data_IF_767745622130
#
_entry.id   IF_767745622130
#
_cell.length_a   1.000
_cell.length_b   1.000
_cell.length_c   1.000
_cell.angle_alpha   90.00
_cell.angle_beta   90.00
_cell.angle_gamma   90.00
#
_symmetry.space_group_name_H-M   'P 1'
#
loop_
_entity.id
_entity.type
_entity.pdbx_description
1 polymer ?
#
# COMPACT_ATOMS: atom_id res chain seq x y z
N UNK A 1 -12.78 -1.54 4.69
CA UNK A 1 -11.66 -0.70 4.14
C UNK A 1 -10.11 -1.34 4.52
N UNK A 2 -9.49 -1.44 3.58
CA UNK A 2 -7.98 -1.42 4.04
C UNK A 2 -6.89 -0.20 3.37
N UNK A 3 -5.63 -0.50 3.62
CA UNK A 3 -4.43 0.33 2.84
C UNK A 3 -3.83 -1.35 2.53
N UNK A 4 -2.84 -1.08 0.99
CA UNK A 4 -2.16 -2.11 0.86
C UNK A 4 -0.78 -1.37 0.57
N UNK A 5 0.20 -1.94 1.58
CA UNK A 5 1.66 -1.43 0.92
C UNK A 5 1.84 -1.64 -0.47
N UNK A 6 3.08 -0.75 -0.83
CA UNK A 6 3.55 -1.23 -2.45
C UNK A 6 3.27 -2.86 -2.39
N UNK A 7 4.09 -3.82 -2.13
CA UNK A 7 4.98 -5.03 -2.80
C UNK A 7 3.39 -5.70 -2.36
N UNK A 8 2.54 -5.46 -1.51
CA UNK A 8 1.10 -6.30 -1.50
C UNK A 8 0.22 -5.37 -2.76
N UNK A 9 0.56 -4.66 -3.05
CA UNK A 9 -0.42 -4.35 -4.14
C UNK A 9 0.02 -5.02 -5.34
N UNK A 10 1.57 -4.98 -5.69
CA UNK A 10 2.15 -5.48 -6.57
C UNK A 10 1.75 -6.86 -7.03
N UNK A 11 2.45 -7.92 -5.74
CA UNK A 11 1.79 -9.44 -5.59
C UNK A 11 0.40 -9.95 -5.54
N UNK A 12 -0.56 -9.24 -5.13
CA UNK A 12 -2.02 -9.17 -5.41
C UNK A 12 -2.10 -9.09 -7.22
N UNK A 13 -1.44 -7.98 -7.62
CA UNK A 13 -1.93 -7.84 -8.68
C UNK A 13 -1.00 -8.93 -9.89
N UNK A 14 -0.11 -9.48 -9.45
CA UNK A 14 0.56 -10.53 -9.84
C UNK A 14 -0.02 -11.85 -10.02
N UNK A 15 -0.72 -12.35 -8.64
CA UNK A 15 -0.94 -13.64 -7.94
C UNK A 15 0.40 -14.05 -7.58
N UNK A 16 0.85 -13.38 -7.09
CA UNK A 16 2.41 -13.42 -6.53
C UNK A 16 2.24 -14.89 -5.68
N UNK A 17 2.60 -16.20 -5.12
CA UNK A 17 2.72 -16.71 -4.04
C UNK A 17 3.04 -16.36 -2.78
N UNK A 18 4.08 -15.06 -2.89
CA UNK A 18 4.39 -14.53 -1.37
C UNK A 18 3.80 -13.51 -0.96
N UNK A 19 2.51 -13.17 -1.42
CA UNK A 19 1.12 -12.93 -1.10
C UNK A 19 0.89 -14.00 -0.14
N UNK A 20 0.37 -13.44 1.57
CA UNK A 20 -0.11 -14.37 2.66
C UNK A 20 -1.16 -14.52 2.32
N UNK A 21 -1.86 -15.84 2.94
CA UNK A 21 -3.52 -16.62 2.93
C UNK A 21 -4.60 -15.07 3.57
N UNK A 22 -3.87 -15.05 4.46
CA UNK A 22 -4.87 -13.40 5.43
C UNK A 22 -5.02 -12.54 4.64
N UNK A 23 -3.84 -12.10 4.03
CA UNK A 23 -3.41 -10.81 3.15
C UNK A 23 -4.57 -10.79 2.02
N UNK A 24 -4.24 -12.39 1.07
CA UNK A 24 -5.15 -12.43 0.19
C UNK A 24 -6.73 -12.55 0.24
N UNK A 25 -7.00 -12.99 1.53
CA UNK A 25 -8.26 -13.29 1.40
C UNK A 25 -9.07 -11.78 2.12
N UNK A 26 -8.12 -10.86 2.97
CA UNK A 26 -8.68 -9.73 3.33
C UNK A 26 -8.78 -8.39 1.84
N UNK A 27 -8.09 -9.16 1.12
CA UNK A 27 -7.92 -7.91 0.07
C UNK A 27 -9.74 -8.63 -1.27
N UNK A 28 -9.69 -9.66 -1.02
CA UNK A 28 -11.04 -10.79 -2.08
C UNK A 28 -12.11 -9.42 -1.25
N UNK A 29 -12.06 -10.06 0.26
CA UNK A 29 -13.05 -9.62 1.09
C UNK A 29 -13.46 -7.90 0.25
N UNK A 30 -12.82 -7.29 0.78
CA UNK A 30 -12.83 -5.95 0.62
C UNK A 30 -13.23 -5.57 -1.11
N UNK A 31 -13.06 -6.44 -1.62
CA UNK A 31 -12.81 -6.22 -3.60
C UNK A 31 -14.38 -6.54 -3.90
N UNK A 32 -14.91 -7.25 -2.93
CA UNK A 32 -16.28 -7.12 -3.30
C UNK A 32 -17.62 -6.30 -2.80
N UNK A 33 -17.26 -5.29 -1.38
CA UNK A 33 -18.52 -4.67 -1.16
C UNK A 33 -17.43 -3.64 -0.30
N UNK A 34 -16.01 -3.63 -0.35
CA UNK A 34 -15.55 -2.98 0.54
C UNK A 34 -14.61 -1.64 -0.22
N UNK A 35 -13.63 -0.81 -0.05
CA UNK A 35 -12.85 -0.02 -0.56
C UNK A 35 -11.34 -0.46 -0.17
N UNK A 36 -10.24 -0.74 -1.06
CA UNK A 36 -8.82 -0.88 -1.03
C UNK A 36 -8.49 0.60 -1.42
N UNK A 37 -7.50 0.98 -0.62
CA UNK A 37 -6.89 2.44 -0.44
C UNK A 37 -5.70 2.44 -0.72
N UNK A 38 -4.78 2.55 -1.93
CA UNK A 38 -3.54 2.64 -2.42
C UNK A 38 -3.38 3.72 -2.72
N UNK A 39 -2.24 4.36 -1.56
CA UNK A 39 -1.04 5.95 -1.12
C UNK A 39 -1.06 6.24 -2.81
N UNK A 40 -0.61 7.21 -3.00
CA UNK A 40 -0.16 7.69 -4.48
C UNK A 40 1.50 7.86 -4.42
N UNK A 41 1.98 7.49 -3.16
CA UNK A 41 3.40 7.29 -3.24
C UNK A 41 3.91 5.94 -3.48
N UNK A 42 3.10 4.79 -3.85
CA UNK A 42 2.94 3.72 -3.80
C UNK A 42 3.56 3.29 -5.45
N UNK A 43 2.29 4.34 -6.00
CA UNK A 43 2.54 4.63 -7.71
C UNK A 43 3.79 5.09 -8.11
N UNK A 44 4.98 6.04 -7.33
CA UNK A 44 6.01 6.36 -7.23
C UNK A 44 6.92 5.52 -7.06
N UNK A 45 6.26 4.62 -5.69
CA UNK A 45 7.63 3.72 -5.69
C UNK A 45 7.25 2.60 -6.80
N UNK A 46 6.62 2.35 -7.61
CA UNK A 46 6.20 1.48 -8.22
C UNK A 46 6.98 1.88 -9.91
N UNK A 47 6.71 3.19 -10.24
CA UNK A 47 7.65 3.89 -11.51
C UNK A 47 8.96 3.56 -11.42
N UNK A 48 9.37 3.93 -9.83
CA UNK A 48 10.93 4.32 -9.73
C UNK A 48 11.70 2.53 -9.56
N UNK A 49 10.91 1.61 -9.26
CA UNK A 49 11.03 0.16 -9.13
C UNK A 49 11.53 -0.31 -10.89
N UNK A 50 10.60 0.11 -11.35
CA UNK A 50 10.21 -0.31 -12.89
C UNK A 50 11.22 0.21 -13.89
N UNK A 51 11.61 1.73 -13.02
CA UNK A 51 12.53 1.87 -14.13
C UNK A 51 14.05 1.55 -13.74
N UNK A 52 14.69 1.43 -12.58
CA UNK A 52 15.64 0.91 -11.71
C UNK A 52 15.97 -0.67 -12.18
N UNK A 53 14.43 -1.28 -12.79
CA UNK A 53 14.55 -2.79 -13.20
C UNK A 53 14.72 -3.26 -12.54
N UNK A 54 14.34 -3.10 -11.19
CA UNK A 54 14.24 -3.90 -9.77
C UNK A 54 12.73 -4.56 -9.80
N UNK A 55 11.83 -4.15 -10.89
CA UNK A 55 10.31 -4.70 -10.71
C UNK A 55 9.93 -4.73 -12.43
N UNK A 56 9.69 -5.73 -12.93
CA UNK A 56 9.65 -6.50 -13.95
C UNK A 56 7.54 -6.33 -13.80
N UNK A 57 7.17 -6.00 -14.83
CA UNK A 57 5.85 -5.36 -15.01
C UNK A 57 5.51 -5.76 -16.56
N UNK A 58 4.23 -5.85 -16.93
CA UNK A 58 3.62 -6.81 -17.64
C UNK A 58 3.73 -5.68 -19.19
N UNK A 59 3.47 -4.37 -18.73
CA UNK A 59 3.54 -3.06 -19.51
C UNK A 59 4.39 -1.77 -18.68
N UNK A 60 4.21 -1.08 -19.07
CA UNK A 60 5.00 0.27 -18.79
C UNK A 60 4.52 0.42 -17.37
N UNK A 61 4.57 1.50 -16.50
CA UNK A 61 4.35 1.79 -15.37
C UNK A 61 3.18 2.45 -15.06
N UNK A 62 3.22 3.51 -15.96
CA UNK A 62 1.68 4.52 -16.18
C UNK A 62 0.91 3.30 -16.64
N UNK A 63 0.92 2.86 -17.78
CA UNK A 63 -0.70 2.00 -17.86
C UNK A 63 -0.91 0.69 -16.91
N UNK A 64 0.10 0.37 -16.32
CA UNK A 64 0.26 -0.78 -15.28
C UNK A 64 -0.72 -0.05 -14.11
N UNK A 65 -0.66 1.10 -13.56
CA UNK A 65 -1.08 2.14 -12.67
C UNK A 65 -2.67 2.22 -12.96
N UNK A 66 -2.71 2.96 -14.29
CA UNK A 66 -3.96 2.62 -14.54
C UNK A 66 -5.16 1.54 -14.96
N UNK A 67 -4.27 0.38 -15.09
CA UNK A 67 -5.10 -0.87 -15.30
C UNK A 67 -5.23 -0.92 -13.65
N UNK A 68 -4.95 -0.91 -12.45
CA UNK A 68 -5.00 -1.24 -11.09
C UNK A 68 -6.00 0.21 -10.52
N UNK A 69 -6.55 1.13 -11.54
CA UNK A 69 -6.88 2.15 -11.03
C UNK A 69 -8.10 1.78 -11.54
N UNK A 70 -8.76 1.04 -12.18
CA UNK A 70 -9.65 0.54 -13.10
C UNK A 70 -10.32 -0.98 -12.44
N UNK A 71 -9.62 -1.18 -11.05
CA UNK A 71 -10.47 -2.13 -10.32
C UNK A 71 -11.40 -1.40 -9.70
N UNK A 72 -12.53 -1.71 -9.60
CA UNK A 72 -13.72 -1.32 -8.85
C UNK A 72 -13.45 -0.47 -7.22
N UNK A 73 -12.61 -1.49 -6.31
CA UNK A 73 -13.03 -1.24 -5.02
C UNK A 73 -11.43 -0.95 -4.68
N UNK A 74 -10.77 -0.32 -5.96
CA UNK A 74 -9.00 0.21 -5.70
C UNK A 74 -9.85 1.53 -6.05
N UNK A 75 -9.11 2.63 -4.98
CA UNK A 75 -8.88 4.03 -4.94
C UNK A 75 -7.61 4.70 -4.75
N UNK A 76 -7.08 4.88 -5.37
CA UNK A 76 -5.89 6.28 -5.05
C UNK A 76 -6.09 6.97 -4.15
N UNK A 77 -4.98 7.30 -2.99
CA UNK A 77 -5.46 8.33 -2.22
C UNK A 77 -4.69 8.82 -2.15
N UNK A 78 -4.39 10.82 -2.39
CA UNK A 78 -3.26 11.57 -2.52
C UNK A 78 -2.55 11.91 -1.38
N UNK A 79 -1.57 11.73 -1.46
CA UNK A 79 -0.49 12.48 -0.24
C UNK A 79 -1.13 14.08 -0.35
N UNK A 80 -2.22 14.49 0.76
CA UNK A 80 -2.17 15.50 0.77
C UNK A 80 -1.41 16.05 2.41
N UNK A 81 -1.78 17.18 2.46
CA UNK A 81 -0.99 17.94 3.31
C UNK A 81 -0.81 17.84 4.70
N UNK A 82 -2.45 16.64 4.89
CA UNK A 82 -2.50 16.46 6.05
C UNK A 82 -1.74 14.95 6.81
N UNK A 83 -1.95 14.22 5.66
CA UNK A 83 -1.52 13.42 5.07
C UNK A 83 -0.05 13.20 5.57
N UNK A 84 1.16 13.89 4.52
CA UNK A 84 2.22 14.50 4.63
C UNK A 84 3.12 14.64 6.42
N UNK A 85 1.72 15.92 6.85
CA UNK A 85 2.23 15.86 8.05
C UNK A 85 2.12 15.18 9.44
N UNK A 86 0.99 14.01 9.22
CA UNK A 86 1.20 13.13 9.86
C UNK A 86 2.19 11.94 9.82
N UNK A 87 2.32 11.98 8.76
CA UNK A 87 3.84 11.18 8.02
C UNK A 87 4.75 11.11 9.11
N UNK A 88 5.07 12.81 9.31
CA UNK A 88 6.74 13.47 10.34
C UNK A 88 6.31 12.90 11.60
N UNK A 89 4.44 13.21 11.95
CA UNK A 89 4.10 13.21 13.31
C UNK A 89 3.59 11.98 13.90
N UNK A 90 4.46 10.64 13.40
CA UNK A 90 3.77 9.41 14.13
C UNK A 90 4.39 9.18 15.06
N UNK A 91 3.27 8.52 16.25
CA UNK A 91 3.73 8.13 17.50
C UNK A 91 4.89 7.17 17.36
N UNK A 92 5.19 7.87 18.89
CA UNK A 92 6.46 6.66 19.14
C UNK A 92 7.93 6.31 18.33
N UNK A 93 8.00 5.56 18.16
CA UNK A 93 9.48 5.46 17.09
C UNK A 93 8.88 4.43 15.94
N UNK A 94 9.68 5.31 14.89
CA UNK A 94 9.26 4.56 13.40
C UNK A 94 10.29 5.01 12.80
N UNK A 95 11.11 4.18 11.76
CA UNK A 95 12.16 4.41 10.96
C UNK A 95 11.68 5.06 10.10
N UNK A 96 13.08 5.69 9.25
CA UNK A 96 13.35 6.87 8.13
C UNK A 96 12.20 6.58 6.75
N UNK A 97 12.11 5.70 6.51
CA UNK A 97 11.78 5.92 4.77
C UNK A 97 10.75 6.64 4.29
N UNK A 98 10.38 7.37 4.09
CA UNK A 98 9.49 8.35 3.79
C UNK A 98 8.50 7.68 3.02
N UNK A 99 8.26 6.80 2.37
CA UNK A 99 7.01 6.14 1.57
C UNK A 99 6.22 5.33 2.53
N UNK A 100 7.26 4.23 3.59
CA UNK A 100 6.75 3.48 4.66
C UNK A 100 5.95 4.77 5.77
N UNK A 101 6.51 5.56 5.97
CA UNK A 101 5.76 7.00 6.85
C UNK A 101 4.57 7.21 6.58
N UNK A 102 4.36 7.34 5.16
CA UNK A 102 3.07 7.84 3.98
C UNK A 102 1.85 7.27 4.29
N UNK A 103 2.62 5.50 4.03
CA UNK A 103 1.66 4.22 4.17
C UNK A 103 0.83 4.59 5.23
N UNK A 104 1.77 4.44 6.59
CA UNK A 104 1.47 4.52 7.58
C UNK A 104 0.65 5.28 8.08
N UNK A 105 1.09 6.57 7.90
CA UNK A 105 0.05 7.64 8.11
C UNK A 105 -1.26 7.35 7.52
N UNK A 106 -1.42 7.07 6.24
CA UNK A 106 -2.45 6.70 5.20
C UNK A 106 -3.43 6.12 5.78
N UNK A 107 -3.17 4.78 6.35
CA UNK A 107 -3.93 3.63 7.32
C UNK A 107 -4.19 4.41 8.32
N UNK A 108 -3.75 4.92 9.44
CA UNK A 108 -3.77 5.86 10.69
C UNK A 108 -5.00 6.89 10.25
N UNK A 109 -4.51 7.66 9.35
CA UNK A 109 -5.67 8.44 8.92
C UNK A 109 -7.22 7.90 8.63
N UNK A 110 -7.09 7.09 8.30
CA UNK A 110 -8.45 6.44 7.57
C UNK A 110 -8.81 5.59 8.70
N UNK A 111 -8.24 5.44 9.87
CA UNK A 111 -8.44 4.27 10.90
C UNK A 111 -8.55 2.82 10.21
N UNK A 112 -8.02 2.57 9.39
CA UNK A 112 -7.95 0.92 8.96
C UNK A 112 -6.63 0.22 8.67
N UNK A 113 -7.20 -0.74 8.62
CA UNK A 113 -5.94 -1.72 8.59
C UNK A 113 -4.90 -1.65 7.32
N UNK A 114 -3.22 -1.87 7.81
CA UNK A 114 -2.70 -1.79 6.41
C UNK A 114 -2.09 -3.33 6.10
N UNK A 115 -2.60 -3.75 5.23
CA UNK A 115 -1.90 -5.10 4.60
C UNK A 115 0.03 -4.94 4.05
N UNK A 116 0.60 -5.80 5.08
CA UNK A 116 2.05 -5.28 4.82
C UNK A 116 2.52 -6.34 5.52
N UNK A 117 3.45 -6.80 4.50
CA UNK A 117 4.76 -7.94 4.89
C UNK A 117 6.10 -7.60 5.44
N UNK A 118 6.48 -6.11 5.65
CA UNK A 118 7.19 -5.75 6.26
C UNK A 118 7.41 -5.73 7.72
N UNK A 119 8.03 -6.28 8.55
CA UNK A 119 8.52 -6.41 9.60
C UNK A 119 8.39 -4.93 10.59
N UNK A 120 9.12 -3.77 10.06
CA UNK A 120 9.25 -3.00 10.43
C UNK A 120 7.95 -2.26 10.80
N UNK A 121 7.21 -2.37 9.93
CA UNK A 121 5.40 -1.87 9.73
C UNK A 121 4.56 -2.84 11.01
N UNK A 122 4.36 -3.97 10.67
CA UNK A 122 4.36 -4.81 11.48
C UNK A 122 4.55 -4.69 12.85
N UNK A 123 5.95 -4.63 13.35
CA UNK A 123 6.33 -4.13 14.66
C UNK A 123 5.75 -2.84 15.12
N UNK A 124 5.29 -1.87 14.41
CA UNK A 124 5.01 -0.81 14.74
C UNK A 124 3.11 -0.78 15.48
N UNK A 125 3.83 -0.48 16.57
CA UNK A 125 2.24 -0.40 17.61
C UNK A 125 1.53 0.42 17.53
N UNK A 126 1.42 1.23 16.03
CA UNK A 126 0.49 2.38 15.87
C UNK A 126 -0.69 2.13 14.86
N UNK A 127 0.21 1.04 14.31
CA UNK A 127 -0.74 0.32 13.08
C UNK A 127 -1.74 -0.68 13.42
N UNK A 128 -2.79 -1.07 12.70
CA UNK A 128 -3.02 -2.52 12.81
C UNK A 128 -2.77 -3.04 11.29
N UNK A 129 -1.80 -4.00 11.60
CA UNK A 129 -1.37 -4.87 9.87
C UNK A 129 -2.17 -6.52 9.93
N UNK A 130 -2.46 -6.41 8.98
CA UNK A 130 -2.48 -8.09 8.03
C UNK A 130 -1.67 -8.65 7.35
N UNK A 131 -0.97 -9.70 7.82
CA UNK A 131 -0.14 -10.87 6.96
C UNK A 131 -0.80 -12.53 7.64
#
# INVERSE_FOLDING_TARGET
MIVLDTHALVWWAAGDAQLSRPAREAIEAEGQDGEILVSAISAWEVAMLAKAGRLALTMDAEAWLDTVAQVPAIRFVPVDVRISVQSVDLPGDFHKDPADRIIVATARHHSVPLVSADLKIRDYPHVQTIW
#
